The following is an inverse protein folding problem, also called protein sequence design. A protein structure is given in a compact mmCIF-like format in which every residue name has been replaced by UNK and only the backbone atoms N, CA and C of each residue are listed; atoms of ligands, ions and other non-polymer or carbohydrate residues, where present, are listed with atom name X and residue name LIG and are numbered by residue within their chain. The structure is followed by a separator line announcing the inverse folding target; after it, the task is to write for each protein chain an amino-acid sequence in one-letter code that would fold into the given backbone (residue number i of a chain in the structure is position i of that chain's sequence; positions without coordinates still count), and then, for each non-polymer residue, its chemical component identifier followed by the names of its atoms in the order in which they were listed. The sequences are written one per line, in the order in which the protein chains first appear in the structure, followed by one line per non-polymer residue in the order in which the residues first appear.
data_IF_391866710323
#
_entry.id   IF_391866710323
#
_cell.length_a   1.000
_cell.length_b   1.000
_cell.length_c   1.000
_cell.angle_alpha   90.00
_cell.angle_beta   90.00
_cell.angle_gamma   90.00
#
_symmetry.space_group_name_H-M   'P 1'
#
loop_
_entity.id
_entity.type
_entity.pdbx_description
1 polymer ?
#
# COMPACT_ATOMS: atom_id res chain seq x y z
N UNK A 1 -21.71 -18.65 -1.16
CA UNK A 1 -21.66 -16.90 -1.16
C UNK A 1 -20.24 -16.84 -0.10
N UNK A 2 -19.33 -16.46 -1.23
CA UNK A 2 -18.01 -16.04 0.04
C UNK A 2 -18.33 -14.47 0.59
N UNK A 3 -18.22 -14.55 1.69
CA UNK A 3 -18.36 -12.98 2.44
C UNK A 3 -17.38 -12.36 1.79
N UNK A 4 -17.75 -11.49 1.38
CA UNK A 4 -16.27 -10.29 0.98
C UNK A 4 -15.79 -9.50 2.57
N UNK A 5 -14.57 -9.86 2.89
CA UNK A 5 -14.16 -9.32 4.51
C UNK A 5 -14.01 -7.61 3.98
N UNK A 6 -14.87 -6.93 4.70
CA UNK A 6 -14.71 -5.51 4.75
C UNK A 6 -14.94 -4.75 5.99
N UNK A 7 -13.74 -4.40 6.20
CA UNK A 7 -13.44 -3.62 7.46
C UNK A 7 -13.25 -2.29 7.42
N UNK A 8 -14.48 -1.29 7.90
CA UNK A 8 -15.24 0.23 7.74
C UNK A 8 -13.72 0.87 8.91
N UNK A 9 -13.85 2.28 8.35
CA UNK A 9 -12.99 2.91 9.15
C UNK A 9 -13.10 3.74 9.86
N UNK A 10 -13.28 3.84 11.75
CA UNK A 10 -12.97 4.95 12.37
C UNK A 10 -11.91 5.81 12.23
N UNK A 11 -12.23 6.76 12.40
CA UNK A 11 -10.86 7.82 12.38
C UNK A 11 -10.42 8.05 11.32
N UNK A 12 -8.90 8.57 11.53
CA UNK A 12 -7.96 8.30 9.83
C UNK A 12 -7.00 7.00 9.96
N UNK A 13 -7.49 6.36 10.22
CA UNK A 13 -6.63 4.93 10.54
C UNK A 13 -6.60 4.36 9.11
N UNK A 14 -6.64 4.87 8.18
CA UNK A 14 -7.03 4.35 6.53
C UNK A 14 -5.81 3.08 6.04
N UNK A 15 -5.25 3.24 6.60
CA UNK A 15 -3.89 2.30 5.66
C UNK A 15 -4.17 0.87 6.91
N UNK A 16 -4.44 0.85 7.80
CA UNK A 16 -4.87 -0.60 8.40
C UNK A 16 -5.90 -1.07 7.72
N UNK A 17 -7.13 -0.32 7.50
CA UNK A 17 -8.69 -0.67 7.08
C UNK A 17 -8.45 -1.12 5.50
N UNK A 18 -7.46 -0.32 4.71
CA UNK A 18 -7.04 -0.46 3.44
C UNK A 18 -6.13 -1.88 3.45
N UNK A 19 -5.21 -2.15 4.21
CA UNK A 19 -4.40 -3.33 4.23
C UNK A 19 -5.24 -4.42 4.50
N UNK A 20 -6.06 -4.65 5.52
CA UNK A 20 -6.94 -5.15 5.88
C UNK A 20 -8.01 -6.12 5.16
N UNK A 21 -8.93 -4.83 3.81
CA UNK A 21 -9.82 -5.40 2.92
C UNK A 21 -8.52 -5.93 1.92
N UNK A 22 -7.72 -5.23 1.75
CA UNK A 22 -6.27 -5.97 0.81
C UNK A 22 -6.41 -7.63 0.88
N UNK A 23 -5.69 -7.99 2.18
CA UNK A 23 -5.87 -9.36 2.74
C UNK A 23 -7.00 -10.09 2.90
N UNK A 24 -8.15 -9.53 3.10
CA UNK A 24 -9.58 -10.12 3.51
C UNK A 24 -9.90 -10.70 4.91
N UNK A 25 -9.24 -10.20 5.60
CA UNK A 25 -9.14 -10.42 7.44
C UNK A 25 -8.46 -9.41 8.02
N UNK A 26 -8.68 -9.55 9.42
CA UNK A 26 -7.83 -8.34 10.71
C UNK A 26 -6.20 -8.62 10.46
N UNK A 27 -5.74 -8.29 9.86
CA UNK A 27 -4.23 -9.00 9.66
C UNK A 27 -3.27 -8.38 10.32
N UNK A 28 -3.80 -6.47 10.12
CA UNK A 28 -3.24 -5.53 10.28
C UNK A 28 -3.41 -4.72 11.57
N UNK A 29 -2.55 -4.15 12.60
CA UNK A 29 -3.22 -3.22 13.77
C UNK A 29 -2.20 -1.87 13.50
N UNK A 30 -2.92 -1.00 14.14
CA UNK A 30 -2.19 0.57 14.34
C UNK A 30 -1.17 0.35 14.59
N UNK A 31 -0.92 -0.40 15.92
CA UNK A 31 -0.04 -0.68 16.68
C UNK A 31 1.27 -1.35 15.64
N UNK A 32 0.84 -2.24 15.24
CA UNK A 32 1.98 -2.79 14.02
C UNK A 32 2.48 -1.67 13.02
N UNK A 33 1.45 -0.95 12.83
CA UNK A 33 1.79 0.02 11.63
C UNK A 33 2.62 1.17 12.33
N UNK A 34 2.25 1.28 13.36
CA UNK A 34 3.10 2.62 14.35
C UNK A 34 4.61 2.21 14.01
N UNK A 35 4.69 0.40 14.90
CA UNK A 35 6.05 -0.08 15.37
C UNK A 35 6.71 -0.15 13.64
N UNK A 36 6.04 -0.50 12.38
CA UNK A 36 6.93 -0.55 11.14
C UNK A 36 7.50 1.10 10.68
N UNK A 37 6.89 1.96 10.60
CA UNK A 37 6.52 3.29 11.24
C UNK A 37 8.13 4.01 11.68
N UNK A 38 7.92 3.78 12.83
CA UNK A 38 9.39 4.29 13.87
C UNK A 38 10.42 3.12 13.42
N UNK A 39 10.45 1.98 12.64
CA UNK A 39 11.38 1.05 12.28
C UNK A 39 11.97 1.92 11.03
N UNK A 40 11.18 2.54 10.23
CA UNK A 40 11.81 3.08 9.24
C UNK A 40 12.53 4.20 9.68
N UNK A 41 11.58 5.33 10.17
CA UNK A 41 12.20 6.36 11.35
C UNK A 41 13.75 6.53 11.24
N UNK A 42 14.02 5.06 12.24
CA UNK A 42 15.25 4.80 12.77
C UNK A 42 16.49 4.40 11.85
N UNK A 43 15.43 3.52 10.45
CA UNK A 43 16.50 3.37 9.57
C UNK A 43 17.18 4.82 8.73
N UNK A 44 16.07 5.23 8.57
CA UNK A 44 16.45 6.76 7.64
C UNK A 44 17.40 7.68 8.78
N UNK A 45 16.97 7.84 9.97
CA UNK A 45 17.85 8.46 11.01
C UNK A 45 19.43 7.61 11.02
N UNK A 46 19.63 6.37 10.73
CA UNK A 46 21.08 5.64 10.78
C UNK A 46 21.59 5.53 9.53
N UNK A 47 21.03 6.12 8.04
CA UNK A 47 21.56 6.29 6.79
C UNK A 47 21.84 7.79 7.15
N UNK A 48 21.27 8.67 7.82
CA UNK A 48 21.75 10.05 7.86
C UNK A 48 22.81 10.14 8.55
N UNK A 49 23.02 9.64 9.88
CA UNK A 49 24.10 9.69 10.23
C UNK A 49 25.58 9.03 9.68
N UNK A 50 25.62 8.52 8.49
CA UNK A 50 26.23 8.00 7.97
C UNK A 50 27.11 8.81 7.40
N UNK A 51 26.32 10.05 6.48
CA UNK A 51 26.64 11.01 6.35
C UNK A 51 27.09 12.30 7.24
N UNK A 52 27.44 11.90 8.88
CA UNK A 52 28.13 12.33 9.51
C UNK A 52 27.42 12.87 10.52
N UNK A 53 27.05 12.87 11.81
CA UNK A 53 26.28 12.69 12.91
C UNK A 53 26.25 14.84 13.43
N UNK A 54 27.45 15.55 12.83
CA UNK A 54 27.42 16.50 13.67
C UNK A 54 27.21 17.19 12.38
N UNK A 55 26.50 17.00 11.07
CA UNK A 55 26.35 18.01 10.02
C UNK A 55 24.93 18.68 10.17
N UNK A 56 24.57 19.61 10.02
CA UNK A 56 23.36 20.08 10.26
C UNK A 56 22.28 19.53 10.04
N UNK A 57 22.11 18.72 8.72
CA UNK A 57 21.16 18.15 7.63
C UNK A 57 20.89 17.27 8.75
N UNK A 58 21.42 16.22 9.76
CA UNK A 58 21.59 15.33 10.56
C UNK A 58 20.71 16.20 12.08
N UNK A 59 20.83 17.43 12.16
CA UNK A 59 20.74 17.87 13.26
C UNK A 59 19.25 18.57 12.97
N UNK A 60 19.03 18.88 11.86
CA UNK A 60 17.43 18.97 11.28
C UNK A 60 16.64 17.41 11.28
N UNK A 61 17.04 16.54 10.75
CA UNK A 61 16.79 15.60 10.89
C UNK A 61 15.89 15.08 11.96
N UNK A 62 16.61 15.00 13.20
CA UNK A 62 16.32 14.95 14.67
C UNK A 62 15.33 16.10 14.85
N UNK A 63 14.83 17.10 14.47
CA UNK A 63 14.11 18.07 15.07
C UNK A 63 13.02 17.81 13.86
N UNK A 64 12.74 17.10 13.39
CA UNK A 64 11.42 16.76 12.48
C UNK A 64 10.86 15.64 12.81
N UNK A 65 8.91 15.77 12.73
CA UNK A 65 8.55 15.11 13.30
C UNK A 65 8.84 13.74 12.29
N UNK A 66 8.27 12.79 12.84
CA UNK A 66 7.94 11.66 12.15
C UNK A 66 7.40 11.71 10.44
N UNK A 67 8.26 11.49 9.39
CA UNK A 67 7.66 11.58 8.17
C UNK A 67 7.14 10.50 7.62
N UNK A 68 6.73 9.19 8.41
CA UNK A 68 6.11 7.64 8.12
C UNK A 68 4.65 7.66 8.80
N UNK A 69 4.76 8.50 9.93
CA UNK A 69 3.41 8.78 10.71
C UNK A 69 3.03 9.87 11.35
N UNK A 70 1.75 10.47 10.64
CA UNK A 70 1.41 11.65 11.27
C UNK A 70 0.51 11.74 13.06
N UNK A 71 0.03 13.37 13.32
CA UNK A 71 -0.62 13.09 14.55
C UNK A 71 -2.07 12.67 14.76
N UNK A 72 -2.44 12.82 12.90
CA UNK A 72 -3.56 12.50 13.00
C UNK A 72 -3.94 10.94 12.95
N UNK A 73 -2.74 9.94 12.70
CA UNK A 73 -3.05 8.42 12.01
C UNK A 73 -2.92 8.16 10.50
N UNK A 74 -2.50 8.81 9.94
CA UNK A 74 -2.24 8.78 8.51
C UNK A 74 -0.43 8.06 8.45
N UNK A 75 -0.59 7.29 7.10
CA UNK A 75 0.67 6.49 7.37
C UNK A 75 1.48 6.46 5.80
N UNK A 76 2.50 6.74 5.97
CA UNK A 76 3.36 6.98 4.73
C UNK A 76 3.06 5.62 3.54
N UNK A 77 2.91 6.00 2.44
CA UNK A 77 3.76 5.04 1.04
C UNK A 77 4.62 3.65 1.47
N UNK A 78 5.88 4.49 2.12
CA UNK A 78 6.63 3.59 2.55
C UNK A 78 6.56 2.48 3.46
N UNK A 79 5.73 2.84 4.59
CA UNK A 79 4.85 2.04 5.40
C UNK A 79 4.12 0.79 5.23
N UNK A 80 3.51 1.03 4.33
CA UNK A 80 2.64 0.39 3.61
C UNK A 80 2.88 -0.23 2.26
N UNK A 81 4.31 0.10 1.84
CA UNK A 81 5.25 -1.00 1.04
C UNK A 81 6.05 -1.92 1.98
N UNK A 82 6.53 -1.63 3.06
CA UNK A 82 7.01 -2.53 4.27
C UNK A 82 6.38 -3.15 4.57
N UNK A 83 4.83 -3.07 5.15
CA UNK A 83 4.07 -4.13 5.69
C UNK A 83 3.97 -5.26 4.49
N UNK A 84 3.79 -4.57 3.24
CA UNK A 84 3.37 -5.27 2.12
C UNK A 84 4.30 -6.46 1.59
N UNK A 85 6.07 -5.99 1.92
CA UNK A 85 6.78 -6.94 1.51
C UNK A 85 7.38 -7.76 2.53
N UNK A 86 6.38 -7.84 3.84
CA UNK A 86 6.73 -8.87 5.18
C UNK A 86 5.84 -10.04 4.79
N UNK A 87 4.73 -9.63 3.83
CA UNK A 87 3.70 -10.74 3.30
C UNK A 87 4.53 -11.39 2.06
N UNK A 88 5.42 -10.87 1.21
CA UNK A 88 6.29 -11.39 0.37
C UNK A 88 5.11 -10.74 -0.58
N UNK A 89 4.98 -9.78 -0.88
CA UNK A 89 3.91 -9.04 -2.13
C UNK A 89 5.00 -8.00 -2.37
N UNK A 90 5.77 -7.86 -3.40
CA UNK A 90 6.21 -6.84 -4.33
C UNK A 90 4.63 -6.07 -4.91
N UNK A 91 5.48 -4.66 -4.33
CA UNK A 91 4.57 -3.15 -4.61
C UNK A 91 5.84 -2.25 -5.74
N UNK A 92 4.93 -2.48 -6.74
CA UNK A 92 5.02 -1.67 -8.26
C UNK A 92 3.89 -0.65 -8.41
N UNK A 93 4.66 0.77 -8.16
CA UNK A 93 4.06 2.13 -8.45
C UNK A 93 3.23 1.65 -10.16
N UNK A 94 2.01 2.39 -10.31
CA UNK A 94 1.39 1.61 -11.76
C UNK A 94 1.99 3.17 -12.57
N UNK A 95 2.54 4.56 -12.13
CA UNK A 95 3.24 5.12 -13.23
C UNK A 95 4.60 4.88 -13.21
N UNK A 96 5.02 3.94 -12.34
CA UNK A 96 6.77 3.89 -12.86
C UNK A 96 6.91 3.60 -14.20
N UNK A 97 8.00 3.60 -14.43
CA UNK A 97 8.97 2.72 -16.08
C UNK A 97 8.73 1.48 -16.23
N UNK A 98 9.07 0.61 -14.57
CA UNK A 98 8.96 -0.74 -14.74
C UNK A 98 7.87 -1.18 -14.78
N UNK A 99 6.70 -0.57 -14.37
CA UNK A 99 5.55 -1.10 -14.70
C UNK A 99 5.10 -1.04 -16.77
N UNK A 100 5.06 0.06 -16.79
CA UNK A 100 4.95 0.33 -17.78
C UNK A 100 6.02 -0.11 -19.65
N UNK A 101 7.05 -0.93 -18.44
CA UNK A 101 7.64 -1.77 -19.13
C UNK A 101 7.22 -3.27 -19.10
N UNK A 102 6.53 -3.59 -18.07
CA UNK A 102 6.29 -5.07 -18.49
C UNK A 102 4.66 -4.83 -19.51
N UNK A 103 4.48 -4.25 -19.82
CA UNK A 103 2.89 -4.57 -20.57
C UNK A 103 1.80 -5.34 -20.32
N UNK A 104 2.01 -5.26 -18.76
CA UNK A 104 0.36 -5.77 -18.17
C UNK A 104 -0.65 -4.73 -18.70
N UNK A 105 -1.82 -5.46 -18.55
CA UNK A 105 -2.84 -4.59 -18.80
C UNK A 105 -3.65 -4.66 -17.44
N UNK A 106 -3.92 -3.58 -17.02
CA UNK A 106 -4.42 -3.49 -15.25
C UNK A 106 -5.15 -4.42 -14.87
N UNK A 107 -6.52 -4.60 -15.59
CA UNK A 107 -7.87 -5.43 -16.02
C UNK A 107 -7.38 -6.70 -15.01
N UNK A 108 -5.84 -7.22 -15.59
CA UNK A 108 -5.60 -8.26 -15.48
C UNK A 108 -5.06 -8.61 -13.87
N UNK A 109 -5.10 -7.71 -13.40
CA UNK A 109 -4.16 -7.64 -12.17
C UNK A 109 -5.26 -8.19 -10.75
N UNK A 110 -5.07 -8.65 -9.96
CA UNK A 110 -5.68 -8.71 -8.34
C UNK A 110 -6.41 -7.61 -7.77
N UNK A 111 -5.41 -6.81 -7.61
CA UNK A 111 -5.90 -5.87 -6.85
C UNK A 111 -4.87 -4.27 -6.96
N UNK A 112 -5.29 -3.61 -6.41
CA UNK A 112 -4.97 -1.99 -6.32
C UNK A 112 -4.92 -1.62 -4.88
N UNK A 113 -3.68 -1.05 -4.28
CA UNK A 113 -4.31 0.16 -3.26
C UNK A 113 -3.86 1.89 -4.41
N UNK A 114 -4.91 2.27 -3.80
CA UNK A 114 -4.61 3.70 -3.97
C UNK A 114 -4.85 4.58 -3.25
N UNK A 115 -4.01 5.65 -3.34
CA UNK A 115 -4.06 7.06 -2.47
C UNK A 115 -4.88 8.24 -3.64
N UNK A 116 -5.88 8.31 -2.65
CA UNK A 116 -6.45 9.64 -3.27
C UNK A 116 -6.90 10.80 -2.19
N UNK A 117 -6.66 11.85 -2.86
CA UNK A 117 -6.46 13.00 -1.17
C UNK A 117 -5.95 12.54 0.43
N UNK A 118 -5.19 12.08 -0.06
CA UNK A 118 -4.29 11.19 1.45
C UNK A 118 -5.20 10.68 1.85
N UNK A 119 -5.96 9.78 1.62
CA UNK A 119 -6.76 8.85 1.73
C UNK A 119 -6.35 7.28 1.27
N UNK A 120 -5.99 6.10 1.96
CA UNK A 120 -5.58 4.90 1.13
C UNK A 120 -6.69 4.07 1.35
N UNK A 121 -7.16 3.32 0.11
CA UNK A 121 -7.80 2.52 0.01
C UNK A 121 -7.75 1.39 -0.97
N UNK A 122 -8.74 0.63 -0.82
CA UNK A 122 -8.03 -0.85 -1.78
C UNK A 122 -9.22 -1.46 -2.70
N UNK A 123 -8.94 -1.69 -4.24
CA UNK A 123 -10.07 -1.87 -4.99
C UNK A 123 -9.29 -3.52 -5.15
N UNK A 124 -9.96 -4.55 -4.88
CA UNK A 124 -9.81 -5.81 -5.46
C UNK A 124 -10.51 -6.81 -6.14
N UNK A 125 -10.07 -7.69 -6.92
CA UNK A 125 -10.93 -8.53 -7.72
C UNK A 125 -11.33 -9.75 -7.22
N UNK A 126 -12.55 -10.18 -7.39
CA UNK A 126 -13.26 -11.77 -6.87
C UNK A 126 -13.58 -12.34 -7.87
N UNK A 127 -13.00 -13.03 -8.17
CA UNK A 127 -13.46 -14.26 -9.51
C UNK A 127 -13.32 -12.63 -11.08
N UNK A 128 -14.22 -12.93 -11.31
CA UNK A 128 -14.37 -11.29 -12.39
C UNK A 128 -15.10 -10.14 -12.25
N UNK A 129 -15.25 -9.97 -11.24
CA UNK A 129 -15.65 -8.71 -10.58
C UNK A 129 -14.75 -7.99 -9.54
N UNK A 130 -15.22 -6.41 -10.17
CA UNK A 130 -14.01 -5.44 -9.37
C UNK A 130 -14.99 -4.80 -8.48
N UNK A 131 -14.17 -4.63 -7.55
CA UNK A 131 -14.77 -4.60 -5.74
C UNK A 131 -14.03 -2.92 -5.55
N UNK A 132 -14.86 -2.03 -5.07
CA UNK A 132 -13.93 -1.13 -3.94
C UNK A 132 -14.50 -1.56 -2.62
N UNK A 133 -13.30 -1.32 -1.95
CA UNK A 133 -13.25 -1.82 -0.28
C UNK A 133 -12.90 -0.37 0.13
N UNK A 134 -12.69 0.90 -0.22
CA UNK A 134 -12.48 2.00 0.18
C UNK A 134 -13.35 2.29 1.96
N UNK A 135 -12.72 2.34 2.97
CA UNK A 135 -13.35 1.64 4.27
C UNK A 135 -14.35 2.82 4.19
N UNK A 136 -14.24 4.29 3.56
CA UNK A 136 -15.10 5.08 3.79
C UNK A 136 -16.62 4.48 3.43
N UNK A 137 -16.64 3.48 2.90
CA UNK A 137 -18.10 2.94 2.67
C UNK A 137 -19.04 2.36 3.39
N UNK A 138 -20.04 2.01 3.31
CA UNK A 138 -21.10 1.16 3.79
C UNK A 138 -20.63 -0.16 3.72
N UNK A 139 -20.25 -0.91 2.92
CA UNK A 139 -20.19 -2.00 2.11
C UNK A 139 -18.72 -1.97 0.60
N UNK A 140 -18.52 -3.39 0.67
CA UNK A 140 -18.06 -3.68 -1.13
C UNK A 140 -18.73 -2.92 -1.89
N UNK A 141 -18.47 -2.09 -2.88
CA UNK A 141 -19.08 -1.55 -3.77
C UNK A 141 -18.70 -2.22 -4.92
N UNK A 142 -19.56 -2.56 -5.71
CA UNK A 142 -19.12 -3.48 -7.47
C UNK A 142 -18.59 -2.11 -8.58
N UNK A 143 -17.35 -2.41 -8.93
CA UNK A 143 -17.07 -1.40 -9.96
C UNK A 143 -16.85 -2.47 -11.39
N UNK A 144 -17.53 -1.45 -12.20
CA UNK A 144 -17.32 -2.23 -13.57
C UNK A 144 -15.76 -2.12 -14.61
N UNK A 145 -15.44 -2.95 -15.39
CA UNK A 145 -13.89 -2.74 -15.90
C UNK A 145 -14.13 -1.33 -16.46
N UNK A 146 -14.97 -1.22 -16.83
CA UNK A 146 -15.13 0.52 -18.06
C UNK A 146 -14.52 1.92 -16.71
N UNK A 147 -15.29 2.05 -15.63
CA UNK A 147 -15.24 2.47 -14.88
C UNK A 147 -14.11 2.75 -14.24
N UNK A 148 -13.80 1.56 -13.43
CA UNK A 148 -11.83 0.95 -13.10
C UNK A 148 -11.01 1.93 -14.12
N UNK A 149 -10.57 1.42 -15.34
CA UNK A 149 -9.81 1.53 -16.40
C UNK A 149 -10.25 3.24 -16.44
N UNK A 150 -11.02 3.29 -16.23
CA UNK A 150 -10.84 5.20 -16.27
C UNK A 150 -10.58 6.20 -14.99
N UNK A 151 -11.03 5.47 -13.44
CA UNK A 151 -10.69 5.39 -12.25
C UNK A 151 -8.89 5.50 -12.19
N UNK A 152 -8.44 4.64 -12.81
CA UNK A 152 -6.79 4.09 -12.56
C UNK A 152 -6.41 5.31 -13.25
N UNK A 153 -6.79 6.04 -14.47
CA UNK A 153 -5.99 6.90 -15.36
C UNK A 153 -6.42 7.96 -15.06
N UNK A 154 -7.58 8.54 -14.25
CA UNK A 154 -7.50 9.67 -13.46
C UNK A 154 -6.44 9.69 -12.19
N UNK A 155 -6.36 8.85 -11.74
CA UNK A 155 -4.80 8.58 -10.30
C UNK A 155 -3.47 8.76 -11.11
N UNK A 156 -3.58 7.96 -12.10
CA UNK A 156 -2.15 8.11 -12.54
C UNK A 156 -1.90 9.71 -13.29
N UNK A 157 -3.11 10.41 -13.82
CA UNK A 157 -2.83 11.74 -14.22
C UNK A 157 -2.54 12.71 -13.40
N UNK A 158 -2.96 12.18 -12.13
CA UNK A 158 -2.93 13.61 -10.79
C UNK A 158 -1.94 13.00 -10.21
N UNK A 159 -0.92 12.09 -10.47
CA UNK A 159 0.33 11.87 -9.85
C UNK A 159 0.08 11.06 -8.47
N UNK A 160 -0.86 10.24 -8.58
CA UNK A 160 -1.83 9.76 -6.96
C UNK A 160 -0.77 7.92 -6.97
N UNK A 161 -0.70 7.77 -5.61
CA UNK A 161 0.26 6.12 -5.71
C UNK A 161 -1.03 5.40 -6.26
N UNK A 162 -0.52 4.21 -6.89
CA UNK A 162 -1.22 3.29 -7.35
C UNK A 162 -0.03 2.01 -7.17
N UNK A 163 -0.99 1.29 -6.05
CA UNK A 163 0.41 -0.25 -6.18
C UNK A 163 -0.63 -1.31 -6.34
N UNK A 164 0.21 -1.98 -7.33
CA UNK A 164 -0.31 -3.22 -7.46
C UNK A 164 0.14 -4.42 -6.51
N UNK A 165 -0.26 -5.95 -6.66
CA UNK A 165 0.84 -6.31 -6.08
C UNK A 165 1.01 -7.53 -7.11
N UNK A 166 2.52 -7.91 -7.15
CA UNK A 166 2.89 -8.80 -7.96
C UNK A 166 3.37 -9.58 -7.03
N UNK A 167 3.16 -11.11 -7.33
CA UNK A 167 3.85 -12.07 -6.36
C UNK A 167 5.26 -12.56 -7.30
N UNK A 168 6.19 -12.26 -6.16
CA UNK A 168 7.73 -12.55 -6.67
C UNK A 168 7.84 -14.12 -7.31
N UNK A 169 7.49 -14.45 -7.82
CA UNK A 169 8.06 -15.57 -8.11
C UNK A 169 9.52 -15.66 -7.77
N UNK A 170 9.54 -16.60 -6.55
CA UNK A 170 10.39 -16.80 -5.80
C UNK A 170 11.16 -18.28 -6.98
N UNK A 171 11.53 -18.45 -8.07
CA UNK A 171 12.29 -19.23 -8.54
C UNK A 171 13.37 -19.62 -8.31
N UNK A 172 13.28 -20.04 -7.32
CA UNK A 172 14.57 -20.12 -6.74
C UNK A 172 14.85 -20.97 -5.54
N UNK A 173 13.68 -22.09 -5.19
CA UNK A 173 13.99 -23.38 -4.74
C UNK A 173 13.25 -24.69 -5.41
N UNK A 174 13.55 -25.26 -6.33
CA UNK A 174 13.21 -26.10 -6.50
C UNK A 174 13.06 -27.30 -5.64
N UNK A 175 11.89 -27.74 -4.98
CA UNK A 175 11.53 -29.14 -4.28
C UNK A 175 10.72 -29.93 -4.91
N UNK A 176 11.55 -30.39 -5.81
CA UNK A 176 10.44 -31.56 -6.71
C UNK A 176 9.96 -32.58 -5.33
N UNK A 177 8.72 -32.76 -5.06
CA UNK A 177 7.82 -33.45 -4.31
C UNK A 177 6.83 -33.99 -4.97
N UNK A 178 7.97 -35.66 -5.48
CA UNK A 178 6.73 -36.63 -5.71
C UNK A 178 5.60 -36.88 -4.74
#
# INVERSE_FOLDING_TARGET
MELIFHEKQEGSLCAQHCLNNLFQGEYFSPVELASIAHQLDEEERMRMAEGGVTSEDYRAFLQQPSGNMDDTGFFSIQVITNALKFWGLDVILLNSPAYQKLGINPINERSFICNYEQHWFTIRKFGKLWFNLDSLLEGPELISDTYLALFLRKLQKEGYSLLTQHMVNHSGKGTSLT
#
